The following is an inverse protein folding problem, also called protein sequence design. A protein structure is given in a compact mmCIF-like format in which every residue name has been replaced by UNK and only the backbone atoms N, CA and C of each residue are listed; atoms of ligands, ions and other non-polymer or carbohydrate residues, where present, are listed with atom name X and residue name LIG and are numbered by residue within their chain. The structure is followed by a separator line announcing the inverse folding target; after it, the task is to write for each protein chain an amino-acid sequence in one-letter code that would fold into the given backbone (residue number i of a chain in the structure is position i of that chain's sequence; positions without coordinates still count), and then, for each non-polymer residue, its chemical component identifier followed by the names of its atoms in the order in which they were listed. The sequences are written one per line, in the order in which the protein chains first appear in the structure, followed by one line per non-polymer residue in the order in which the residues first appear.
data_IF_897314694113
#
_entry.id   IF_897314694113
#
_cell.length_a   1.000
_cell.length_b   1.000
_cell.length_c   1.000
_cell.angle_alpha   90.00
_cell.angle_beta   90.00
_cell.angle_gamma   90.00
#
_symmetry.space_group_name_H-M   'P 1'
#
loop_
_entity.id
_entity.type
_entity.pdbx_description
1 polymer ?
#
# COMPACT_ATOMS: atom_id res chain seq x y z
N UNK A 1 8.24 31.26 -2.40
CA UNK A 1 7.17 30.49 -2.82
C UNK A 1 5.99 31.23 -3.48
N UNK A 2 5.55 32.32 -2.08
CA UNK A 2 4.46 33.06 -3.12
C UNK A 2 4.42 33.53 -4.55
N UNK A 3 5.36 34.35 -4.61
CA UNK A 3 5.62 34.90 -5.95
C UNK A 3 5.44 34.37 -7.49
N UNK A 4 6.39 32.84 -7.05
CA UNK A 4 6.45 31.84 -8.26
C UNK A 4 4.74 31.68 -8.49
N UNK A 5 3.99 30.82 -7.06
CA UNK A 5 2.55 30.46 -7.27
C UNK A 5 1.64 31.19 -8.21
N UNK A 6 1.81 32.86 -7.84
CA UNK A 6 0.97 33.97 -8.73
C UNK A 6 1.60 34.20 -10.13
N UNK A 7 2.67 34.12 -10.19
CA UNK A 7 3.46 33.81 -11.65
C UNK A 7 3.29 32.87 -12.48
N UNK A 8 2.55 31.51 -11.66
CA UNK A 8 2.17 30.42 -12.68
C UNK A 8 1.18 29.93 -12.37
N UNK A 9 -0.16 30.72 -11.86
CA UNK A 9 -1.05 30.69 -11.48
C UNK A 9 -1.55 30.02 -12.46
N UNK A 10 -1.89 30.46 -14.21
CA UNK A 10 -2.90 29.79 -14.61
C UNK A 10 -1.91 28.37 -15.34
N UNK A 11 -0.77 28.17 -15.41
CA UNK A 11 0.13 26.97 -15.27
C UNK A 11 -0.70 25.77 -14.78
N UNK A 12 -0.65 26.37 -13.27
CA UNK A 12 -1.03 25.62 -12.36
C UNK A 12 -2.47 25.59 -12.29
N UNK A 13 -3.35 26.18 -12.82
CA UNK A 13 -5.11 26.14 -12.84
C UNK A 13 -4.77 24.95 -13.78
N UNK A 14 -4.62 24.98 -15.27
CA UNK A 14 -4.53 24.42 -16.42
C UNK A 14 -4.07 23.20 -16.10
N UNK A 15 -2.92 22.68 -15.52
CA UNK A 15 -2.19 21.78 -14.81
C UNK A 15 -3.52 20.72 -14.29
N UNK A 16 -3.47 21.61 -13.35
CA UNK A 16 -4.65 20.90 -12.19
C UNK A 16 -6.36 20.77 -12.92
N UNK A 17 -6.75 21.69 -13.41
CA UNK A 17 -7.76 20.88 -14.43
C UNK A 17 -7.79 19.53 -15.22
N UNK A 18 -6.34 19.18 -15.88
CA UNK A 18 -6.22 17.78 -16.36
C UNK A 18 -5.90 17.10 -15.15
N UNK A 19 -5.22 16.97 -14.28
CA UNK A 19 -4.52 15.66 -13.02
C UNK A 19 -5.74 16.18 -12.23
N UNK A 20 -6.46 16.74 -12.05
CA UNK A 20 -7.84 16.77 -10.98
C UNK A 20 -8.95 15.24 -11.39
N UNK A 21 -9.53 15.37 -12.31
CA UNK A 21 -10.58 14.87 -12.92
C UNK A 21 -9.16 13.30 -13.02
N UNK A 22 -8.25 13.29 -13.65
CA UNK A 22 -7.68 12.03 -13.67
C UNK A 22 -7.15 11.33 -12.22
N UNK A 23 -7.13 11.92 -11.15
CA UNK A 23 -6.53 11.51 -9.95
C UNK A 23 -7.69 11.02 -9.35
N UNK A 24 -8.84 12.15 -9.56
CA UNK A 24 -10.14 11.36 -8.55
C UNK A 24 -10.92 10.10 -9.08
N UNK A 25 -10.32 10.43 -10.55
CA UNK A 25 -11.28 8.99 -11.26
C UNK A 25 -10.45 8.10 -10.25
N UNK A 26 -9.22 7.86 -10.42
CA UNK A 26 -8.29 6.38 -10.41
C UNK A 26 -8.45 6.60 -8.54
N UNK A 27 -8.71 7.48 -7.59
CA UNK A 27 -9.24 7.04 -6.55
C UNK A 27 -10.55 6.60 -6.58
N UNK A 28 -11.38 7.29 -7.13
CA UNK A 28 -12.31 6.28 -7.13
C UNK A 28 -12.62 4.36 -7.81
N UNK A 29 -11.86 4.28 -8.65
CA UNK A 29 -11.39 3.21 -9.52
C UNK A 29 -10.87 2.28 -8.06
N UNK A 30 -9.90 2.61 -7.54
CA UNK A 30 -9.07 1.94 -6.28
C UNK A 30 -10.34 1.83 -5.06
N UNK A 31 -11.09 2.87 -5.07
CA UNK A 31 -11.85 2.30 -3.39
C UNK A 31 -12.67 1.39 -3.93
N UNK A 32 -13.73 1.89 -5.29
CA UNK A 32 -14.53 0.18 -6.11
C UNK A 32 -13.53 -0.91 -5.38
N UNK A 33 -12.41 -0.99 -6.75
CA UNK A 33 -11.66 -2.42 -6.23
C UNK A 33 -11.87 -3.00 -4.96
N UNK A 34 -11.42 -1.89 -4.11
CA UNK A 34 -11.11 -2.31 -2.44
C UNK A 34 -12.69 -3.17 -1.86
N UNK A 35 -13.32 -1.93 -2.06
CA UNK A 35 -14.47 -2.25 -1.44
C UNK A 35 -15.46 -3.86 -1.98
N UNK A 36 -15.16 -3.99 -3.33
CA UNK A 36 -15.53 -4.98 -3.60
C UNK A 36 -14.83 -6.15 -3.43
N UNK A 37 -13.52 -6.55 -3.21
CA UNK A 37 -12.60 -6.92 -2.37
C UNK A 37 -11.96 -7.21 -1.14
N UNK A 38 -13.29 -6.56 0.00
CA UNK A 38 -13.38 -6.81 0.80
C UNK A 38 -13.88 -8.03 2.04
N UNK A 39 -13.33 -8.18 2.95
CA UNK A 39 -13.79 -9.45 3.85
C UNK A 39 -14.07 -8.42 5.30
N UNK A 40 -14.81 -8.39 5.57
CA UNK A 40 -15.42 -7.72 6.75
C UNK A 40 -14.44 -8.71 8.16
N UNK A 41 -13.74 -7.63 8.84
CA UNK A 41 -13.16 -8.14 9.92
C UNK A 41 -12.96 -6.89 11.30
N UNK A 42 -13.05 -7.41 12.45
CA UNK A 42 -13.35 -6.20 13.67
C UNK A 42 -11.56 -5.85 13.71
N UNK A 43 -11.34 -4.75 14.67
CA UNK A 43 -10.01 -4.48 15.17
C UNK A 43 -9.27 -5.60 15.90
N UNK A 44 -9.79 -6.32 16.73
CA UNK A 44 -9.63 -7.60 17.21
C UNK A 44 -9.09 -8.60 16.98
N UNK A 45 -9.61 -8.52 15.45
CA UNK A 45 -9.31 -10.03 14.72
C UNK A 45 -8.05 -9.20 13.82
N UNK A 46 -8.14 -8.14 13.74
CA UNK A 46 -6.57 -7.49 12.85
C UNK A 46 -5.60 -7.48 14.12
N UNK A 47 -5.54 -7.17 15.49
CA UNK A 47 -5.03 -7.11 16.04
C UNK A 47 -4.70 -8.57 16.14
N UNK A 48 -4.76 -9.44 16.59
CA UNK A 48 -4.61 -11.40 17.01
C UNK A 48 -3.91 -11.65 15.82
N UNK A 49 -4.42 -11.27 14.37
CA UNK A 49 -3.78 -11.80 13.41
C UNK A 49 -2.10 -11.48 13.29
N UNK A 50 -1.84 -9.72 13.56
CA UNK A 50 -0.88 -9.20 13.77
C UNK A 50 0.17 -9.71 14.68
N UNK A 51 -0.52 -9.88 16.31
CA UNK A 51 0.03 -10.40 17.11
C UNK A 51 0.36 -12.46 17.27
N UNK A 52 -0.10 -12.86 15.98
CA UNK A 52 0.64 -14.11 15.71
C UNK A 52 1.88 -14.58 15.40
N UNK A 53 1.96 -12.99 14.57
CA UNK A 53 3.20 -12.56 13.74
C UNK A 53 4.63 -12.29 14.85
N UNK A 54 3.95 -11.92 15.97
CA UNK A 54 4.99 -11.68 17.46
C UNK A 54 5.42 -10.30 17.09
N UNK A 55 4.23 -9.40 16.55
CA UNK A 55 4.99 -7.44 15.91
C UNK A 55 6.10 -7.75 15.25
N UNK A 56 6.54 -9.01 14.48
CA UNK A 56 7.64 -8.88 13.64
C UNK A 56 7.48 -8.87 12.20
N UNK A 57 7.83 -8.37 11.34
CA UNK A 57 7.55 -8.28 9.55
C UNK A 57 8.23 -9.45 9.01
N UNK A 58 7.09 -10.40 8.42
CA UNK A 58 6.67 -11.57 7.87
C UNK A 58 8.13 -11.93 6.57
N UNK A 59 8.53 -10.56 6.21
CA UNK A 59 9.68 -11.03 5.51
C UNK A 59 11.13 -10.91 5.84
N UNK A 60 11.67 -10.18 6.81
CA UNK A 60 13.37 -9.52 7.84
C UNK A 60 12.61 -10.74 8.87
N UNK A 61 11.86 -9.95 9.47
CA UNK A 61 11.82 -10.57 11.20
C UNK A 61 12.35 -9.33 12.17
N UNK A 62 12.68 -8.45 11.27
CA UNK A 62 12.44 -6.98 12.26
C UNK A 62 11.49 -6.51 12.75
N UNK A 63 11.41 -5.36 13.47
CA UNK A 63 9.99 -5.12 14.20
C UNK A 63 9.04 -3.91 12.79
N UNK A 64 7.96 -4.73 13.05
CA UNK A 64 6.72 -4.02 12.11
C UNK A 64 6.30 -3.07 12.34
N UNK A 65 6.01 -2.29 11.00
CA UNK A 65 5.15 -0.65 11.57
C UNK A 65 4.05 -0.78 10.39
N UNK A 66 4.03 -1.74 9.56
CA UNK A 66 3.20 -1.44 8.48
C UNK A 66 2.12 -3.01 8.47
N UNK A 67 1.09 -2.80 8.25
CA UNK A 67 0.81 -4.24 7.73
C UNK A 67 0.20 -3.96 6.04
N UNK A 68 1.02 -5.14 5.70
CA UNK A 68 1.05 -5.29 4.11
C UNK A 68 0.50 -6.28 3.48
N UNK A 69 -0.39 -5.92 2.71
CA UNK A 69 -1.19 -6.98 1.30
C UNK A 69 -0.15 -7.89 1.02
N UNK A 70 -0.16 -9.63 1.31
CA UNK A 70 1.06 -10.28 0.88
C UNK A 70 0.18 -10.22 -0.96
N UNK A 71 -0.34 -10.73 -1.10
CA UNK A 71 -0.88 -10.39 -2.24
C UNK A 71 -1.63 -8.80 -2.59
N UNK A 72 -0.80 -7.91 -2.91
CA UNK A 72 -1.26 -6.60 -3.44
C UNK A 72 -2.64 -6.35 -4.09
N UNK A 73 -3.63 -5.71 -3.59
CA UNK A 73 -4.75 -5.09 -4.08
C UNK A 73 -4.85 -5.03 -5.88
N UNK A 74 -3.55 -4.21 -5.97
CA UNK A 74 -3.22 -3.77 -7.53
C UNK A 74 -3.54 -5.27 -8.23
N UNK A 75 -2.66 -6.14 -7.63
CA UNK A 75 -2.24 -7.35 -8.50
C UNK A 75 -4.00 -8.21 -8.41
N UNK A 76 -4.95 -7.70 -8.01
CA UNK A 76 -5.92 -8.65 -7.27
C UNK A 76 -5.94 -9.53 -6.31
N UNK A 77 -5.15 -8.91 -5.00
CA UNK A 77 -5.35 -9.56 -3.95
C UNK A 77 -6.75 -8.79 -3.11
N UNK A 78 -7.18 -9.56 -2.09
CA UNK A 78 -8.18 -8.65 -1.47
C UNK A 78 -7.76 -8.44 0.28
N UNK A 79 -8.62 -7.76 0.65
CA UNK A 79 -8.68 -6.96 1.94
C UNK A 79 -9.01 -7.77 3.33
N UNK A 80 -8.52 -8.76 3.77
CA UNK A 80 -8.82 -10.02 4.23
C UNK A 80 -7.69 -10.13 5.32
N UNK A 81 -7.95 -10.30 6.78
CA UNK A 81 -6.71 -11.22 7.25
C UNK A 81 -5.84 -11.93 6.75
N UNK A 82 -6.15 -12.67 6.32
CA UNK A 82 -5.46 -14.14 5.81
C UNK A 82 -4.30 -13.66 4.94
N UNK A 83 -4.27 -12.19 4.21
CA UNK A 83 -4.17 -11.68 3.17
C UNK A 83 -3.00 -10.62 4.09
N UNK A 84 -3.44 -10.64 5.10
CA UNK A 84 -2.80 -9.04 5.62
C UNK A 84 -1.59 -9.66 6.96
N UNK A 85 -0.31 -9.29 6.71
CA UNK A 85 0.58 -9.58 7.30
C UNK A 85 1.33 -7.97 7.69
N UNK A 86 2.24 -8.45 9.06
CA UNK A 86 2.95 -7.25 9.81
C UNK A 86 4.03 -6.79 8.70
N UNK A 87 5.07 -5.78 8.88
CA UNK A 87 5.93 -5.47 7.53
C UNK A 87 6.57 -3.80 8.04
N UNK A 88 7.96 -4.38 8.33
CA UNK A 88 8.95 -3.30 8.13
C UNK A 88 8.68 -1.89 7.39
N UNK A 89 8.90 -0.60 7.01
CA UNK A 89 8.95 -0.13 6.09
C UNK A 89 9.70 0.00 5.09
N UNK A 90 11.35 -0.94 5.68
CA UNK A 90 11.83 -1.12 4.09
C UNK A 90 11.50 -2.04 3.70
N UNK A 91 11.06 -3.40 4.14
CA UNK A 91 10.63 -4.52 3.08
C UNK A 91 9.42 -4.33 2.54
N UNK A 92 8.16 -3.51 3.45
CA UNK A 92 6.95 -2.81 3.05
C UNK A 92 7.34 -2.18 1.06
N UNK A 93 8.46 -0.88 1.25
CA UNK A 93 8.57 -0.06 0.03
C UNK A 93 9.47 -1.44 -0.81
N UNK A 94 9.93 -2.18 -0.46
CA UNK A 94 10.78 -3.01 -1.52
C UNK A 94 9.91 -3.87 -1.99
N UNK A 95 8.84 -4.68 -1.67
CA UNK A 95 8.03 -5.43 -1.99
C UNK A 95 7.21 -4.46 -2.93
N UNK A 96 6.78 -3.45 -2.73
CA UNK A 96 5.86 -2.37 -3.30
C UNK A 96 4.58 -3.47 -3.76
N UNK A 97 4.23 -3.62 -4.89
CA UNK A 97 3.32 -4.71 -5.63
C UNK A 97 4.01 -6.07 -6.04
N UNK A 98 5.12 -6.21 -5.80
CA UNK A 98 5.81 -7.15 -6.29
C UNK A 98 4.80 -8.28 -6.00
N UNK A 99 4.45 -9.31 -6.86
CA UNK A 99 3.66 -10.53 -6.46
C UNK A 99 3.70 -11.37 -8.20
N UNK A 100 3.42 -12.75 -7.99
CA UNK A 100 4.16 -13.80 -7.09
C UNK A 100 5.37 -13.19 -6.58
N UNK A 101 5.71 -13.48 -5.35
CA UNK A 101 6.83 -13.20 -4.57
C UNK A 101 7.58 -14.01 -4.68
N UNK A 102 8.66 -14.91 -5.42
CA UNK A 102 10.02 -15.72 -5.70
C UNK A 102 10.82 -15.80 -4.52
N UNK A 103 11.53 -16.85 -4.27
CA UNK A 103 13.00 -16.81 -3.45
C UNK A 103 14.03 -15.61 -3.64
N UNK A 104 14.42 -15.43 -4.74
CA UNK A 104 15.37 -14.55 -5.62
C UNK A 104 14.90 -13.04 -5.05
N UNK A 105 13.53 -12.65 -5.46
CA UNK A 105 12.76 -11.62 -4.83
C UNK A 105 13.00 -11.41 -3.08
N UNK A 106 12.74 -12.36 -2.50
CA UNK A 106 12.73 -12.27 -0.76
C UNK A 106 14.37 -11.74 -0.36
N UNK A 107 14.96 -12.58 -1.47
CA UNK A 107 16.98 -12.35 -1.11
C UNK A 107 17.00 -11.20 -1.51
N UNK A 108 16.48 -9.96 -2.18
CA UNK A 108 16.73 -8.46 -2.87
C UNK A 108 15.78 -7.87 -2.12
N UNK A 109 14.84 -8.24 -1.21
CA UNK A 109 13.84 -6.84 -0.13
C UNK A 109 14.90 -7.34 0.92
N UNK A 110 15.00 -8.53 1.20
CA UNK A 110 15.82 -8.19 2.88
C UNK A 110 17.66 -7.72 2.74
N UNK A 111 17.73 -8.26 1.40
CA UNK A 111 19.44 -7.22 1.30
C UNK A 111 19.49 -5.84 1.39
N UNK A 112 19.83 -5.30 2.38
CA UNK A 112 20.10 -4.13 3.07
C UNK A 112 20.82 -2.90 2.10
#
# INVERSE_FOLDING_TARGET
MAAWRAANRDRITAYNRVYEPRMREQVKKRQSIVRSRTVPFTIEQLQSRISYFGGRCWICGDAAEHIDHVKPIKAGGWHMLSNLRPACALCNRRKSSLWPIKDSDLELIRAR
#
